data_IF_919377122379
#
_entry.id   IF_919377122379
#
_cell.length_a   1.000
_cell.length_b   1.000
_cell.length_c   1.000
_cell.angle_alpha   90.00
_cell.angle_beta   90.00
_cell.angle_gamma   90.00
#
_symmetry.space_group_name_H-M   'P 1'
#
loop_
_entity.id
_entity.type
_entity.pdbx_description
1 polymer ?
#
# COMPACT_ATOMS: atom_id res chain seq x y z
N UNK A 1 -27.58 -2.66 -19.74
CA UNK A 1 -25.80 -1.74 -19.45
C UNK A 1 -24.59 -2.08 -19.94
N UNK A 2 -24.25 -2.20 -21.15
CA UNK A 2 -22.91 -2.42 -21.80
C UNK A 2 -21.92 -1.73 -20.68
N UNK A 3 -20.65 -2.70 -20.94
CA UNK A 3 -19.50 -2.96 -19.63
C UNK A 3 -18.80 -1.45 -20.14
N UNK A 4 -19.35 -0.79 -21.39
CA UNK A 4 -18.09 -0.09 -22.26
C UNK A 4 -18.48 1.17 -21.31
N UNK A 5 -19.59 2.22 -21.17
CA UNK A 5 -20.31 3.11 -20.80
C UNK A 5 -19.42 3.87 -19.60
N UNK A 6 -19.14 2.42 -19.10
CA UNK A 6 -18.18 3.12 -17.65
C UNK A 6 -16.97 3.46 -18.09
N UNK A 7 -16.45 2.58 -19.16
CA UNK A 7 -14.75 3.01 -18.98
C UNK A 7 -15.08 4.45 -20.00
N UNK A 8 -15.88 4.61 -21.09
CA UNK A 8 -15.86 5.71 -21.79
C UNK A 8 -16.06 6.95 -20.84
N UNK A 9 -16.80 7.03 -19.66
CA UNK A 9 -16.57 7.75 -18.65
C UNK A 9 -15.45 8.05 -17.54
N UNK A 10 -14.99 7.04 -17.51
CA UNK A 10 -13.55 7.06 -16.82
C UNK A 10 -12.17 7.48 -17.81
N UNK A 11 -12.35 7.65 -18.92
CA UNK A 11 -11.63 8.15 -19.88
C UNK A 11 -11.84 9.56 -19.93
N UNK A 12 -13.30 9.95 -20.12
CA UNK A 12 -13.80 11.58 -20.00
C UNK A 12 -13.43 11.89 -18.49
N UNK A 13 -13.01 11.52 -17.68
CA UNK A 13 -12.83 11.98 -16.25
C UNK A 13 -11.32 12.43 -16.58
N UNK A 14 -10.30 11.07 -16.37
CA UNK A 14 -9.29 11.38 -16.90
C UNK A 14 -8.66 11.99 -17.66
N UNK A 15 -9.17 12.67 -19.22
CA UNK A 15 -8.87 13.52 -19.69
C UNK A 15 -9.44 14.76 -19.32
N UNK A 16 -10.10 15.18 -18.42
CA UNK A 16 -10.18 16.07 -17.44
C UNK A 16 -9.01 16.47 -16.28
N UNK A 17 -8.32 15.45 -16.07
CA UNK A 17 -7.20 15.02 -15.08
C UNK A 17 -5.92 15.56 -15.38
N UNK A 18 -6.06 16.35 -16.78
CA UNK A 18 -4.39 15.64 -17.13
C UNK A 18 -3.41 16.68 -16.54
N UNK A 19 -2.44 16.03 -16.41
CA UNK A 19 -1.29 16.76 -15.82
C UNK A 19 -0.69 17.98 -16.71
N UNK A 20 -0.53 19.44 -16.42
CA UNK A 20 -0.58 20.46 -17.23
C UNK A 20 1.20 20.27 -16.72
N UNK A 21 2.32 21.09 -17.30
CA UNK A 21 3.65 21.43 -16.88
C UNK A 21 3.47 22.64 -16.29
N UNK A 22 2.50 23.45 -16.90
CA UNK A 22 2.54 25.21 -16.25
C UNK A 22 1.18 25.30 -15.28
N UNK A 23 1.62 25.13 -14.49
CA UNK A 23 0.73 25.12 -13.29
C UNK A 23 1.36 26.22 -12.21
N UNK A 24 -0.02 27.45 -12.12
CA UNK A 24 0.90 28.23 -10.93
C UNK A 24 1.03 27.75 -9.52
N UNK A 25 1.79 28.52 -9.25
CA UNK A 25 2.81 28.22 -7.87
C UNK A 25 1.92 28.49 -6.19
N UNK A 26 0.38 28.99 -6.91
CA UNK A 26 -0.89 28.93 -5.92
C UNK A 26 -1.78 28.01 -6.13
N UNK A 27 -1.26 27.06 -7.32
CA UNK A 27 -2.60 25.97 -7.60
C UNK A 27 -2.09 24.65 -6.23
N UNK A 28 -2.96 24.22 -6.15
CA UNK A 28 -3.59 23.14 -5.05
C UNK A 28 -2.41 22.00 -5.48
N UNK A 29 -2.38 20.69 -4.64
CA UNK A 29 -1.63 19.52 -4.53
C UNK A 29 -3.05 19.16 -6.43
N UNK A 30 -1.88 18.88 -7.56
CA UNK A 30 -2.51 18.28 -8.55
C UNK A 30 -1.92 16.83 -9.22
N UNK A 31 -3.48 16.23 -9.45
CA UNK A 31 -2.25 14.94 -9.61
C UNK A 31 -3.42 14.41 -11.29
N UNK A 32 -2.72 13.99 -11.86
CA UNK A 32 -2.68 13.96 -13.30
C UNK A 32 -1.82 12.48 -14.24
N UNK A 33 -2.61 12.19 -14.67
CA UNK A 33 -1.87 10.91 -15.76
C UNK A 33 -0.89 11.34 -16.87
N UNK A 34 -0.03 10.95 -16.71
CA UNK A 34 1.23 11.71 -18.35
C UNK A 34 0.01 11.09 -19.24
N UNK A 35 0.57 11.82 -20.47
CA UNK A 35 0.00 11.52 -22.23
C UNK A 35 0.71 11.06 -22.99
N UNK A 36 0.36 10.37 -24.00
CA UNK A 36 0.89 9.81 -25.04
C UNK A 36 1.32 11.52 -26.08
N UNK A 37 1.64 11.41 -27.19
CA UNK A 37 1.76 11.67 -28.19
C UNK A 37 1.07 12.55 -28.96
N UNK A 38 -0.54 12.02 -28.72
CA UNK A 38 -1.80 12.63 -28.89
C UNK A 38 -2.60 13.18 -27.83
N UNK A 39 -2.01 12.82 -26.50
CA UNK A 39 -2.63 14.30 -25.81
C UNK A 39 -3.70 13.22 -24.97
N UNK A 40 -3.40 12.18 -25.23
CA UNK A 40 -4.42 10.84 -24.58
C UNK A 40 -4.14 10.31 -22.92
N UNK A 41 -4.98 10.40 -21.91
CA UNK A 41 -3.84 9.65 -20.94
C UNK A 41 -3.76 8.72 -20.79
N UNK A 42 -3.20 8.75 -20.59
CA UNK A 42 -2.16 6.76 -20.79
C UNK A 42 -2.65 6.06 -19.58
N UNK A 43 -3.99 5.02 -19.55
CA UNK A 43 -3.81 4.37 -18.29
C UNK A 43 -3.05 2.91 -18.42
N UNK A 44 -2.39 2.19 -17.14
CA UNK A 44 -1.71 0.99 -17.20
C UNK A 44 -2.16 0.82 -16.43
N UNK A 45 -1.99 -0.66 -16.72
CA UNK A 45 -2.90 -2.01 -16.14
C UNK A 45 -2.81 -2.47 -14.78
N UNK A 46 -1.91 -1.79 -13.75
CA UNK A 46 -2.21 -2.07 -12.42
C UNK A 46 -0.75 -3.09 -11.78
N UNK A 47 0.09 -3.54 -12.72
CA UNK A 47 1.16 -4.44 -12.47
C UNK A 47 2.57 -3.81 -12.21
N UNK A 48 3.51 -4.70 -11.82
CA UNK A 48 4.61 -4.32 -11.68
C UNK A 48 5.46 -3.27 -12.65
N UNK A 49 4.90 -4.01 -14.02
CA UNK A 49 5.69 -3.92 -15.29
C UNK A 49 4.76 -2.30 -15.78
N UNK A 50 3.64 -2.62 -15.47
CA UNK A 50 2.69 -1.46 -15.88
C UNK A 50 1.55 -0.64 -14.93
N UNK A 51 2.43 -0.42 -13.76
CA UNK A 51 1.83 0.34 -12.44
C UNK A 51 0.81 1.20 -12.73
N UNK A 52 -0.79 1.24 -12.59
CA UNK A 52 -1.57 2.35 -12.25
C UNK A 52 -1.45 2.75 -11.22
N UNK A 53 -1.67 3.83 -10.89
CA UNK A 53 -1.67 4.50 -9.52
C UNK A 53 -2.53 5.91 -9.41
N UNK A 54 -3.49 6.18 -8.88
CA UNK A 54 -4.46 7.57 -9.28
C UNK A 54 -5.34 7.24 -7.64
N UNK A 55 -4.71 8.65 -6.74
CA UNK A 55 -5.02 8.86 -5.36
C UNK A 55 -6.34 9.23 -6.14
N UNK A 56 -7.49 8.35 -5.03
CA UNK A 56 -8.85 8.85 -4.77
C UNK A 56 -9.37 10.16 -3.46
N UNK A 57 -8.83 9.83 -2.61
CA UNK A 57 -9.15 10.97 -1.13
C UNK A 57 -8.12 10.81 -0.84
N UNK A 58 -7.78 12.26 0.04
CA UNK A 58 -6.68 12.48 1.14
C UNK A 58 -7.14 12.88 2.48
N UNK A 59 -7.18 12.64 3.19
CA UNK A 59 -8.04 12.93 4.65
C UNK A 59 -6.93 13.55 5.07
N UNK A 60 -7.24 14.09 5.79
CA UNK A 60 -6.35 15.45 6.91
C UNK A 60 -6.98 14.84 8.71
N UNK A 61 -6.05 13.92 9.44
CA UNK A 61 -6.64 13.20 10.73
C UNK A 61 -5.98 14.04 11.49
N UNK A 62 -6.25 14.62 12.63
CA UNK A 62 -5.61 15.17 13.82
C UNK A 62 -4.29 14.06 14.31
N UNK A 63 -5.25 12.83 14.60
CA UNK A 63 -4.50 11.63 15.16
C UNK A 63 -4.52 9.95 14.20
N UNK A 64 -3.88 9.04 14.73
CA UNK A 64 -3.44 7.98 13.69
C UNK A 64 -4.04 6.78 14.92
N UNK A 65 -5.90 7.19 14.99
CA UNK A 65 -6.59 6.05 15.84
C UNK A 65 -7.35 5.58 14.92
N UNK A 66 -7.91 4.33 15.10
CA UNK A 66 -8.59 3.36 14.74
C UNK A 66 -10.19 4.19 14.51
N UNK A 67 -10.78 5.16 15.11
CA UNK A 67 -11.90 5.85 15.58
C UNK A 67 -11.66 6.88 13.85
N UNK A 68 -10.81 7.46 14.12
CA UNK A 68 -10.23 8.52 12.88
C UNK A 68 -9.77 7.56 11.15
N UNK A 69 -9.27 6.69 11.58
CA UNK A 69 -9.57 5.76 10.21
C UNK A 69 -10.50 5.18 9.63
N UNK A 70 -11.55 4.54 10.74
CA UNK A 70 -13.04 4.25 10.54
C UNK A 70 -13.97 5.72 9.86
N UNK A 71 -13.62 6.83 10.18
CA UNK A 71 -14.75 8.15 9.89
C UNK A 71 -14.18 8.38 8.36
N UNK A 72 -12.82 8.02 8.38
CA UNK A 72 -12.08 8.64 6.92
C UNK A 72 -12.81 7.90 5.71
N UNK A 73 -12.70 6.62 6.40
CA UNK A 73 -12.87 5.03 5.27
C UNK A 73 -14.20 5.33 5.31
N UNK A 74 -15.47 5.83 6.18
CA UNK A 74 -16.63 5.45 6.21
C UNK A 74 -17.24 7.17 4.84
N UNK A 75 -16.32 7.76 5.02
CA UNK A 75 -16.99 8.67 4.03
C UNK A 75 -16.39 8.34 2.90
N UNK A 76 -15.20 7.64 2.69
CA UNK A 76 -14.55 7.42 1.17
C UNK A 76 -16.27 6.68 0.93
N UNK A 77 -16.52 5.53 1.39
CA UNK A 77 -17.96 4.69 1.16
C UNK A 77 -18.86 5.59 0.62
N UNK A 78 -19.39 6.20 1.50
CA UNK A 78 -20.49 7.32 1.04
C UNK A 78 -20.68 8.41 0.27
N UNK A 79 -19.47 8.21 0.24
CA UNK A 79 -19.35 9.49 -1.36
C UNK A 79 -19.34 8.35 -2.63
N UNK A 80 -18.17 7.70 -2.80
CA UNK A 80 -18.38 6.66 -3.54
C UNK A 80 -19.81 6.00 -4.01
N UNK A 81 -20.86 5.88 -3.01
CA UNK A 81 -22.08 5.40 -3.33
C UNK A 81 -23.10 6.17 -3.73
N UNK A 82 -22.85 7.55 -3.81
CA UNK A 82 -23.45 8.63 -3.48
C UNK A 82 -23.20 8.84 -5.46
N UNK A 83 -21.79 9.20 -6.06
CA UNK A 83 -21.19 9.69 -6.73
C UNK A 83 -21.10 8.19 -8.18
N UNK A 84 -21.20 7.07 -7.66
CA UNK A 84 -20.86 6.07 -8.34
C UNK A 84 -22.23 5.37 -8.64
N UNK A 85 -23.28 5.52 -7.41
CA UNK A 85 -24.35 4.58 -7.55
C UNK A 85 -24.03 2.92 -6.98
N UNK A 86 -22.88 2.94 -6.95
CA UNK A 86 -22.45 1.49 -6.53
C UNK A 86 -21.79 0.51 -5.23
N UNK A 87 -21.99 -0.01 -4.88
CA UNK A 87 -20.92 -0.84 -3.35
C UNK A 87 -19.71 -0.29 -3.82
N UNK A 88 -18.85 0.53 -2.95
CA UNK A 88 -17.49 0.56 -2.48
C UNK A 88 -17.30 -1.16 -2.37
N UNK A 89 -16.72 -2.06 -3.43
CA UNK A 89 -16.21 -3.29 -2.95
C UNK A 89 -14.49 -3.31 -3.22
N UNK A 90 -14.05 -3.64 -1.73
CA UNK A 90 -12.24 -3.85 -2.13
C UNK A 90 -12.04 -5.01 -1.65
N UNK A 91 -10.95 -5.58 -2.65
CA UNK A 91 -10.78 -7.19 -2.55
C UNK A 91 -9.36 -6.99 -1.94
N UNK A 92 -8.50 -6.29 -1.48
CA UNK A 92 -7.52 -6.28 -1.11
C UNK A 92 -6.97 -4.85 -0.47
N UNK A 93 -6.69 -4.63 0.67
CA UNK A 93 -5.99 -3.30 1.14
C UNK A 93 -4.74 -3.23 1.31
N UNK A 94 -3.86 -2.24 1.04
CA UNK A 94 -2.15 -2.03 1.15
C UNK A 94 -2.48 -1.35 2.19
N UNK A 95 -1.28 -1.15 3.51
CA UNK A 95 -1.36 -0.22 4.49
C UNK A 95 0.17 -0.63 5.32
N UNK A 96 -0.22 0.53 6.57
CA UNK A 96 1.31 0.50 7.73
C UNK A 96 1.30 -0.94 8.66
N UNK A 97 2.51 -0.59 9.13
CA UNK A 97 1.73 -2.28 10.16
C UNK A 97 1.83 -1.58 11.75
N UNK A 98 0.45 -0.86 11.17
CA UNK A 98 -0.40 -0.09 12.42
C UNK A 98 -1.78 -0.97 12.62
N UNK A 99 -1.85 -0.91 14.10
CA UNK A 99 -3.22 -1.91 14.76
C UNK A 99 -4.22 -0.97 14.18
N UNK A 100 -4.19 0.54 15.00
CA UNK A 100 -5.58 1.09 14.44
C UNK A 100 -5.68 1.43 12.59
N UNK A 101 -4.85 1.60 11.93
CA UNK A 101 -5.01 1.12 10.43
C UNK A 101 -5.62 -0.21 9.86
N UNK A 102 -5.88 -1.27 10.72
CA UNK A 102 -6.31 -2.35 10.35
C UNK A 102 -7.02 -2.85 10.64
N UNK A 103 -7.56 -2.10 12.02
CA UNK A 103 -8.83 -2.11 12.53
C UNK A 103 -9.87 -0.90 12.05
N UNK A 104 -9.20 0.10 11.82
CA UNK A 104 -10.16 1.15 10.76
C UNK A 104 -10.68 0.71 9.45
N UNK A 105 -9.84 -0.29 8.76
CA UNK A 105 -9.99 -1.03 7.48
C UNK A 105 -11.41 -2.19 7.88
N UNK A 106 -10.78 -2.87 8.46
CA UNK A 106 -11.79 -4.08 9.29
C UNK A 106 -13.05 -3.88 9.59
N UNK A 107 -13.18 -2.66 10.53
CA UNK A 107 -14.43 -1.88 11.22
C UNK A 107 -15.31 -1.10 9.86
N UNK A 108 -14.66 -1.00 8.63
CA UNK A 108 -15.54 -0.19 7.47
C UNK A 108 -15.38 -1.03 6.01
N UNK A 109 -14.55 -1.47 5.77
CA UNK A 109 -14.16 -2.22 4.53
C UNK A 109 -14.31 -3.77 4.19
N UNK A 110 -13.95 -4.44 5.72
CA UNK A 110 -14.88 -5.55 5.74
C UNK A 110 -15.93 -6.00 6.58
N UNK A 111 -16.24 -5.04 7.34
CA UNK A 111 -17.29 -4.98 7.86
C UNK A 111 -18.79 -5.57 6.96
N UNK A 112 -19.67 -6.55 7.34
CA UNK A 112 -20.73 -7.23 6.58
C UNK A 112 -20.99 -5.84 6.21
N UNK A 113 -22.07 -5.83 5.32
CA UNK A 113 -23.06 -4.50 4.67
C UNK A 113 -24.79 -5.52 4.49
N UNK A 114 -25.63 -5.15 5.35
CA UNK A 114 -27.03 -5.71 5.06
C UNK A 114 -27.66 -5.98 3.62
N UNK A 115 -26.44 -4.58 2.75
CA UNK A 115 -26.90 -4.93 1.41
C UNK A 115 -26.17 -5.54 0.40
N UNK A 116 -25.41 -5.85 0.90
CA UNK A 116 -24.16 -7.15 0.21
C UNK A 116 -23.89 -8.24 0.85
N UNK A 117 -24.72 -9.07 1.28
CA UNK A 117 -24.15 -10.21 2.36
C UNK A 117 -23.53 -11.27 1.55
N UNK A 118 -22.81 -10.79 0.25
CA UNK A 118 -21.95 -11.92 -0.05
C UNK A 118 -20.94 -10.65 -0.54
N UNK A 119 -20.17 -9.52 0.18
CA UNK A 119 -19.54 -9.15 0.42
C UNK A 119 -17.78 -10.15 0.10
N UNK A 120 -17.04 -9.52 -1.05
CA UNK A 120 -15.57 -10.21 -0.74
C UNK A 120 -14.72 -10.42 0.21
N UNK A 121 -14.08 -11.25 0.23
CA UNK A 121 -13.12 -11.51 1.42
C UNK A 121 -11.87 -10.23 1.58
N UNK A 122 -12.03 -9.26 2.55
CA UNK A 122 -10.60 -8.27 2.49
C UNK A 122 -9.70 -8.74 3.09
N UNK A 123 -8.90 -8.81 1.94
CA UNK A 123 -7.23 -9.02 2.07
C UNK A 123 -6.44 -7.78 2.66
N UNK A 124 -6.03 -7.38 4.03
CA UNK A 124 -5.26 -6.21 4.32
C UNK A 124 -3.66 -6.90 4.07
N UNK A 125 -3.20 -5.85 2.77
CA UNK A 125 -1.99 -6.37 2.36
C UNK A 125 -0.34 -5.43 3.17
N UNK A 126 0.32 -5.69 4.22
CA UNK A 126 0.85 -4.88 4.61
C UNK A 126 2.14 -4.48 3.54
N UNK A 127 2.43 -3.45 3.50
CA UNK A 127 3.59 -2.80 2.54
C UNK A 127 4.94 -3.50 3.20
N UNK A 128 5.37 -4.06 1.82
CA UNK A 128 6.86 -5.01 1.96
C UNK A 128 8.17 -3.84 2.39
N UNK A 129 7.99 -2.51 2.08
CA UNK A 129 8.53 -1.50 2.31
C UNK A 129 8.66 -1.47 3.53
N UNK A 130 7.82 -1.37 4.97
CA UNK A 130 8.03 -1.79 6.08
C UNK A 130 9.06 -2.62 6.44
N UNK A 131 8.84 -4.20 6.10
CA UNK A 131 9.52 -5.11 6.65
C UNK A 131 11.06 -4.45 5.92
N UNK A 132 11.17 -4.17 4.98
CA UNK A 132 12.25 -3.95 4.47
C UNK A 132 13.29 -2.67 5.43
N UNK A 133 12.39 -1.64 5.30
CA UNK A 133 13.07 -0.28 6.32
C UNK A 133 12.92 -1.11 7.81
N UNK A 134 12.38 -1.90 8.54
CA UNK A 134 12.37 -2.51 10.08
C UNK A 134 13.53 -3.68 10.15
N UNK A 135 13.59 -3.97 9.16
CA UNK A 135 15.30 -4.92 8.79
C UNK A 135 16.32 -4.30 8.88
N UNK A 136 16.69 -3.78 7.78
CA UNK A 136 17.65 -2.73 7.56
C UNK A 136 17.81 -1.68 8.78
N UNK A 137 16.58 -1.52 9.69
CA UNK A 137 16.87 -0.69 10.92
C UNK A 137 17.42 -2.13 12.59
N UNK A 138 17.78 -3.43 12.03
CA UNK A 138 17.45 -4.95 12.97
C UNK A 138 18.91 -5.17 12.66
N UNK A 139 19.81 -5.21 11.36
CA UNK A 139 20.50 -5.66 10.49
C UNK A 139 21.67 -4.87 10.45
N UNK A 140 21.60 -2.99 10.87
CA UNK A 140 22.57 -1.81 10.60
C UNK A 140 23.21 -2.27 11.43
N UNK A 141 23.60 -2.97 12.51
CA UNK A 141 25.10 -2.83 12.81
C UNK A 141 26.01 -4.40 12.10
N UNK A 142 25.59 -4.72 11.66
CA UNK A 142 26.06 -6.48 10.91
C UNK A 142 27.05 -5.84 9.47
N UNK A 143 27.98 -7.40 9.10
CA UNK A 143 28.58 -6.51 7.78
C UNK A 143 27.30 -6.53 6.26
N UNK A 144 28.13 -6.08 5.24
CA UNK A 144 27.37 -5.90 4.15
C UNK A 144 27.23 -7.37 3.75
N UNK A 145 27.98 -8.43 3.72
CA UNK A 145 28.00 -9.61 3.30
C UNK A 145 26.82 -10.20 4.24
N UNK A 146 26.54 -10.20 5.22
CA UNK A 146 25.16 -10.16 6.38
C UNK A 146 24.23 -9.75 5.68
N UNK A 147 23.96 -8.28 6.04
CA UNK A 147 23.08 -7.61 5.07
C UNK A 147 21.98 -8.01 3.81
N UNK A 148 23.39 -8.18 2.94
CA UNK A 148 22.55 -8.81 1.62
C UNK A 148 22.48 -10.08 2.14
N UNK A 149 22.64 -10.88 2.86
CA UNK A 149 22.16 -12.21 2.88
C UNK A 149 20.87 -12.22 3.81
N UNK A 150 20.29 -11.20 4.18
CA UNK A 150 19.36 -11.37 4.85
C UNK A 150 18.32 -10.83 3.99
N UNK A 151 18.93 -9.50 3.24
CA UNK A 151 17.73 -9.10 2.48
C UNK A 151 17.11 -9.80 1.20
N UNK A 152 18.33 -10.93 0.66
CA UNK A 152 18.31 -11.89 -0.33
C UNK A 152 16.60 -13.10 0.34
N UNK A 153 16.80 -13.44 1.43
CA UNK A 153 15.97 -14.46 2.00
C UNK A 153 14.71 -13.93 2.05
N UNK A 154 14.05 -12.59 2.59
CA UNK A 154 13.44 -11.90 2.74
C UNK A 154 12.76 -11.68 0.84
N UNK A 155 13.50 -11.72 -0.10
CA UNK A 155 13.05 -11.45 -1.16
C UNK A 155 12.80 -12.20 -1.63
N UNK A 156 12.94 -13.04 -1.51
CA UNK A 156 12.78 -14.58 -1.91
C UNK A 156 11.54 -14.89 -1.17
N UNK A 157 11.16 -14.77 0.23
CA UNK A 157 9.95 -15.13 0.57
C UNK A 157 9.02 -14.05 0.22
N UNK A 158 9.13 -13.04 -0.19
CA UNK A 158 8.13 -11.76 -0.94
C UNK A 158 7.62 -12.16 -1.94
N UNK A 159 8.71 -13.23 -3.17
CA UNK A 159 8.61 -13.35 -4.24
C UNK A 159 8.09 -14.79 -4.38
N UNK A 160 7.79 -15.65 -3.18
CA UNK A 160 7.13 -16.85 -3.10
C UNK A 160 5.90 -16.97 -4.46
N UNK A 161 5.82 -18.04 -5.23
CA UNK A 161 4.70 -17.88 -6.39
C UNK A 161 3.33 -18.75 -5.27
N UNK A 162 3.45 -19.59 -4.26
CA UNK A 162 2.43 -19.85 -3.72
C UNK A 162 3.12 -20.34 -2.34
N UNK A 163 1.79 -20.91 -1.78
CA UNK A 163 1.87 -20.73 0.00
C UNK A 163 3.00 -21.84 0.33
N UNK A 164 3.24 -22.89 -0.66
CA UNK A 164 4.38 -23.82 -0.52
C UNK A 164 5.52 -23.30 -0.35
N UNK A 165 6.11 -22.55 -1.20
CA UNK A 165 6.98 -22.04 -1.35
C UNK A 165 7.23 -20.95 -0.86
N UNK A 166 6.54 -20.03 -0.47
CA UNK A 166 6.61 -19.57 0.91
C UNK A 166 7.22 -20.18 2.23
N UNK A 167 6.35 -21.05 2.90
CA UNK A 167 6.76 -22.01 3.93
C UNK A 167 8.26 -22.51 3.76
N UNK A 168 8.52 -22.81 2.47
CA UNK A 168 9.38 -24.18 2.61
C UNK A 168 10.98 -22.62 2.80
N UNK A 169 10.82 -21.62 2.12
CA UNK A 169 11.47 -20.40 1.88
C UNK A 169 11.82 -20.28 3.49
N UNK A 170 10.03 -19.95 4.14
CA UNK A 170 10.57 -19.15 5.49
C UNK A 170 11.66 -20.59 6.20
N UNK A 171 10.89 -21.22 6.21
CA UNK A 171 11.93 -22.30 7.02
C UNK A 171 13.12 -22.62 6.80
N UNK A 172 13.59 -22.78 6.15
CA UNK A 172 15.26 -22.50 5.35
C UNK A 172 15.69 -20.96 5.97
N UNK A 173 15.16 -20.07 6.00
CA UNK A 173 15.69 -18.34 6.47
C UNK A 173 15.88 -18.76 7.77
N UNK A 174 14.60 -18.99 8.55
CA UNK A 174 14.85 -19.03 10.26
C UNK A 174 16.05 -20.46 10.24
N UNK A 175 16.09 -21.58 9.99
CA UNK A 175 17.07 -22.50 10.34
C UNK A 175 18.56 -21.84 10.49
N UNK A 176 19.04 -20.81 9.05
CA UNK A 176 19.74 -20.51 8.73
C UNK A 176 20.25 -19.10 9.33
N UNK A 177 19.36 -18.90 9.86
CA UNK A 177 19.58 -17.34 11.07
C UNK A 177 19.67 -18.25 12.56
N UNK A 178 18.64 -19.15 12.92
CA UNK A 178 19.32 -19.59 14.22
C UNK A 178 20.42 -20.70 14.10
N UNK A 179 20.95 -21.08 12.99
CA UNK A 179 22.47 -21.64 13.04
C UNK A 179 23.74 -20.64 13.64
N UNK A 180 23.56 -19.41 13.40
CA UNK A 180 24.48 -18.09 13.82
C UNK A 180 23.82 -17.72 15.12
N UNK A 181 24.20 -17.69 16.22
CA UNK A 181 23.88 -17.47 17.33
C UNK A 181 23.86 -16.17 17.46
N UNK A 182 24.52 -15.15 16.97
CA UNK A 182 24.55 -14.00 16.80
C UNK A 182 22.99 -13.00 16.45
N UNK A 183 22.38 -14.24 15.45
CA UNK A 183 21.17 -13.55 14.65
C UNK A 183 20.34 -14.45 15.20
N UNK A 184 19.88 -15.33 16.78
CA UNK A 184 18.57 -16.07 17.22
C UNK A 184 17.45 -14.68 17.68
N UNK A 185 17.98 -13.47 18.00
CA UNK A 185 17.41 -12.48 18.38
C UNK A 185 16.79 -11.98 17.24
N UNK A 186 17.61 -11.56 15.78
CA UNK A 186 16.67 -10.95 14.80
C UNK A 186 15.62 -12.43 14.23
N UNK A 187 16.20 -13.71 14.55
CA UNK A 187 15.05 -14.97 14.25
C UNK A 187 13.78 -14.39 15.01
N UNK A 188 14.01 -14.44 16.43
CA UNK A 188 12.82 -14.40 17.27
C UNK A 188 12.20 -13.36 16.79
N UNK A 189 12.63 -12.37 16.77
CA UNK A 189 11.75 -10.49 16.58
C UNK A 189 11.28 -11.20 14.85
N UNK A 190 12.09 -11.65 14.21
CA UNK A 190 11.24 -11.83 12.68
C UNK A 190 9.88 -12.53 12.82
N UNK A 191 10.22 -14.01 13.04
CA UNK A 191 9.04 -14.56 14.00
C UNK A 191 7.76 -14.25 14.02
N UNK A 192 8.42 -13.44 15.65
CA UNK A 192 6.99 -12.53 16.03
C UNK A 192 6.09 -11.69 15.05
N UNK A 193 7.04 -10.62 14.41
CA UNK A 193 6.87 -9.70 14.36
C UNK A 193 6.09 -9.33 13.13
N UNK A 194 6.58 -10.56 12.05
CA UNK A 194 6.23 -10.85 10.26
C UNK A 194 5.80 -12.05 9.74
N UNK A 195 5.81 -12.80 10.66
CA UNK A 195 5.28 -14.39 10.55
C UNK A 195 4.04 -15.07 11.28
N UNK A 196 4.06 -14.52 12.87
CA UNK A 196 2.98 -15.02 13.51
C UNK A 196 2.42 -14.30 13.78
N UNK A 197 2.44 -12.54 13.53
CA UNK A 197 1.11 -11.61 13.67
C UNK A 197 0.34 -11.44 12.70
N UNK A 198 -0.86 -10.67 12.72
CA UNK A 198 -1.42 -10.17 11.90
C UNK A 198 -0.84 -9.56 10.60
N UNK A 199 0.41 -9.31 10.78
CA UNK A 199 1.15 -8.37 9.99
C UNK A 199 1.73 -9.66 8.60
N UNK A 200 1.66 -10.78 8.82
CA UNK A 200 1.58 -11.74 8.27
C UNK A 200 1.96 -11.94 6.27
N UNK A 201 0.94 -10.96 6.07
CA UNK A 201 0.48 -11.22 4.45
C UNK A 201 1.22 -10.16 4.08
N UNK A 202 2.64 -9.60 4.66
CA UNK A 202 3.52 -8.83 3.75
C UNK A 202 4.33 -9.41 2.84
N UNK A 203 4.38 -10.75 3.27
CA UNK A 203 5.44 -11.63 2.30
C UNK A 203 4.36 -12.69 1.15
N UNK A 204 3.64 -12.23 0.96
CA UNK A 204 3.05 -12.66 -0.07
C UNK A 204 2.27 -12.02 -0.75
N UNK A 205 1.59 -11.29 -2.17
CA UNK A 205 1.05 -10.95 -2.53
C UNK A 205 0.75 -11.77 -3.56
N UNK A 206 -0.38 -11.99 -4.15
CA UNK A 206 -1.41 -13.09 -4.98
C UNK A 206 -0.18 -12.55 -6.40
N UNK A 207 -0.12 -13.22 -7.71
CA UNK A 207 0.78 -13.05 -8.56
C UNK A 207 -0.49 -11.92 -9.90
N UNK A 208 -0.11 -11.29 -10.36
CA UNK A 208 -0.61 -10.09 -10.96
C UNK A 208 -0.77 -8.50 -10.20
N UNK A 209 -0.29 -8.92 -8.97
CA UNK A 209 -0.30 -7.78 -8.38
C UNK A 209 1.16 -7.15 -7.80
N UNK A 210 1.13 -5.57 -8.22
CA UNK A 210 2.38 -4.87 -7.18
C UNK A 210 2.72 -5.26 -6.39
N UNK A 211 3.93 -5.71 -6.40
CA UNK A 211 4.94 -6.12 -5.44
C UNK A 211 5.24 -4.99 -4.88
N UNK A 212 6.06 -3.60 -5.68
CA UNK A 212 6.29 -2.97 -5.13
C UNK A 212 5.47 -1.66 -5.10
N UNK A 213 5.18 -1.31 -3.80
CA UNK A 213 4.93 0.01 -3.21
C UNK A 213 5.58 1.62 -4.36
N UNK A 214 6.08 1.47 -5.66
CA UNK A 214 6.78 1.89 -5.85
C UNK A 214 6.00 3.53 -5.82
N UNK A 215 4.94 3.28 -6.55
CA UNK A 215 4.25 4.40 -7.02
C UNK A 215 3.56 5.26 -5.30
N UNK A 216 3.38 4.64 -4.69
CA UNK A 216 2.92 5.27 -3.07
C UNK A 216 3.70 6.13 -2.85
N UNK A 217 4.96 5.50 -2.37
CA UNK A 217 6.33 6.00 -2.06
C UNK A 217 6.57 6.76 -2.49
N UNK A 218 6.66 7.18 -3.95
CA UNK A 218 7.17 8.31 -4.64
C UNK A 218 6.38 9.23 -4.46
N UNK A 219 4.96 8.62 -4.16
CA UNK A 219 4.05 10.22 -4.16
C UNK A 219 4.43 10.95 -3.00
N UNK A 220 4.46 10.29 -1.55
CA UNK A 220 5.21 10.34 -0.35
C UNK A 220 6.19 11.44 -0.78
N UNK A 221 7.54 11.14 -1.79
CA UNK A 221 8.41 11.72 -1.35
C UNK A 221 8.26 12.65 -1.96
N UNK A 222 7.29 12.92 -3.18
CA UNK A 222 6.91 14.29 -4.06
C UNK A 222 6.51 15.31 -2.62
N UNK A 223 5.70 14.89 -1.76
CA UNK A 223 4.95 15.04 -1.26
C UNK A 223 5.83 15.74 0.12
N UNK A 224 6.66 15.15 0.64
CA UNK A 224 7.79 15.20 1.55
C UNK A 224 8.62 16.43 0.56
N UNK A 225 8.97 16.27 -0.11
CA UNK A 225 9.90 17.42 -0.91
C UNK A 225 9.51 18.93 -0.86
N UNK A 226 7.88 18.23 -1.36
CA UNK A 226 7.51 20.03 -1.56
C UNK A 226 6.43 20.79 -0.23
N UNK A 227 6.32 19.85 0.80
CA UNK A 227 5.71 20.23 1.88
C UNK A 227 6.87 20.79 2.98
N UNK A 228 7.96 19.69 3.11
CA UNK A 228 9.22 19.98 4.00
C UNK A 228 10.18 21.65 3.36
N UNK A 229 9.86 21.85 2.26
CA UNK A 229 10.89 23.45 1.94
C UNK A 229 9.55 24.26 2.90
N UNK A 230 8.34 24.40 2.91
CA UNK A 230 7.38 25.15 3.87
C UNK A 230 7.16 24.92 5.29
N UNK A 231 8.18 25.49 5.75
CA UNK A 231 8.19 25.41 7.47
C UNK A 231 7.37 24.46 8.04
N UNK A 232 7.63 23.93 9.08
CA UNK A 232 6.94 22.55 10.00
C UNK A 232 6.07 23.57 11.02
N UNK A 233 4.76 24.07 10.88
CA UNK A 233 4.01 25.06 11.59
C UNK A 233 3.67 23.89 12.42
N UNK A 234 4.04 23.72 13.65
CA UNK A 234 3.46 23.03 15.13
C UNK A 234 2.14 23.39 14.43
N UNK A 235 0.83 23.00 15.15
CA UNK A 235 -0.31 23.25 15.20
C UNK A 235 -1.01 23.28 16.84
N UNK A 236 -0.51 24.33 17.37
CA UNK A 236 -0.81 24.26 18.92
C UNK A 236 -2.11 23.99 18.95
N UNK A 237 -2.66 23.30 19.90
CA UNK A 237 -3.52 23.25 20.44
C UNK A 237 -4.55 24.56 21.02
#
# INVERSE_FOLDING_TARGET
MKNTDVVEDMEKIAAGSQLSGDLPGTTPLTFGNPSDEDGTPEFRDGSDDDPLFHPMVFFITSQRTAVQYTHALRSLVDINKVVVGRLFLVRYCMGDAEDAQINGVEQTLAAPCASAPSKPELNYLMRFFHVVENVKKQVSSLSNNSKYFFHRQIYEMHCARDATELATTQERADALWRAVPKLRRFADYFQQTWIKSRFCKCLWSPTDFAKKNNPVEQLKKVIKRDYTLHVRMKLCA
#
